data_IF_472272057819
#
_entry.id   IF_472272057819
#
_cell.length_a   1.000
_cell.length_b   1.000
_cell.length_c   1.000
_cell.angle_alpha   90.00
_cell.angle_beta   90.00
_cell.angle_gamma   90.00
#
_symmetry.space_group_name_H-M   'P 1'
#
loop_
_entity.id
_entity.type
_entity.pdbx_description
1 polymer ?
#
# COMPACT_ATOMS: atom_id res chain seq x y z
N UNK A 1 6.76 22.37 -40.29
CA UNK A 1 6.02 23.05 -38.40
C UNK A 1 5.56 22.22 -37.07
N UNK A 2 6.55 21.25 -36.94
CA UNK A 2 5.70 20.14 -36.25
C UNK A 2 6.93 19.52 -34.75
N UNK A 3 6.80 21.04 -34.33
CA UNK A 3 7.47 21.49 -32.94
C UNK A 3 6.60 21.67 -31.55
N UNK A 4 6.51 20.77 -30.90
CA UNK A 4 6.02 21.59 -29.64
C UNK A 4 4.43 21.34 -29.61
N UNK A 5 4.34 20.00 -29.55
CA UNK A 5 2.81 19.40 -28.66
C UNK A 5 3.41 19.17 -27.63
N UNK A 6 3.09 20.18 -26.45
CA UNK A 6 3.30 19.84 -24.99
C UNK A 6 3.17 18.97 -24.41
N UNK A 7 3.92 18.69 -24.03
CA UNK A 7 3.58 17.13 -23.07
C UNK A 7 3.14 17.70 -21.22
N UNK A 8 2.04 17.45 -21.66
CA UNK A 8 0.79 17.81 -20.79
C UNK A 8 0.26 16.03 -20.48
N UNK A 9 0.09 15.92 -19.30
CA UNK A 9 0.36 14.51 -19.01
C UNK A 9 -1.04 13.87 -19.46
N UNK A 10 -0.76 12.62 -19.87
CA UNK A 10 -2.24 11.95 -20.35
C UNK A 10 -2.12 12.05 -22.03
N UNK A 11 -1.73 12.17 -22.70
CA UNK A 11 -1.52 11.73 -24.40
C UNK A 11 -3.16 11.50 -25.01
N UNK A 12 -4.17 11.52 -24.84
CA UNK A 12 -5.64 10.59 -25.32
C UNK A 12 -6.74 11.19 -24.50
N UNK A 13 -6.74 12.12 -23.86
CA UNK A 13 -7.51 12.54 -23.08
C UNK A 13 -8.67 11.60 -22.44
N UNK A 14 -8.20 11.08 -21.80
CA UNK A 14 -8.68 9.64 -20.42
C UNK A 14 -7.71 11.05 -18.47
N UNK A 15 -8.81 11.33 -18.43
CA UNK A 15 -8.46 12.21 -17.17
C UNK A 15 -7.74 11.00 -16.06
N UNK A 16 -6.38 11.28 -15.10
CA UNK A 16 -6.07 11.06 -14.00
C UNK A 16 -7.49 9.85 -13.25
N UNK A 17 -8.38 10.59 -13.17
CA UNK A 17 -9.23 10.18 -12.22
C UNK A 17 -10.22 9.28 -13.06
N UNK A 18 -10.56 9.18 -14.25
CA UNK A 18 -11.15 8.57 -15.17
C UNK A 18 -10.44 7.35 -14.87
N UNK A 19 -8.81 7.27 -15.30
CA UNK A 19 -8.01 6.18 -15.51
C UNK A 19 -8.04 5.08 -13.64
N UNK A 20 -8.04 6.00 -13.05
CA UNK A 20 -7.80 5.37 -11.01
C UNK A 20 -9.33 4.67 -11.35
N UNK A 21 -11.02 5.52 -11.83
CA UNK A 21 -12.14 4.58 -11.43
C UNK A 21 -11.86 3.66 -12.45
N UNK A 22 -11.70 3.17 -13.68
CA UNK A 22 -11.71 2.18 -14.69
C UNK A 22 -10.60 1.35 -13.80
N UNK A 23 -9.66 1.63 -13.00
CA UNK A 23 -8.58 0.72 -12.38
C UNK A 23 -9.50 -0.06 -11.16
N UNK A 24 -10.57 0.87 -10.50
CA UNK A 24 -10.96 0.56 -9.33
C UNK A 24 -11.99 -0.41 -9.65
N UNK A 25 -13.22 -0.44 -10.80
CA UNK A 25 -13.90 -1.46 -11.73
C UNK A 25 -12.85 -2.61 -11.84
N UNK A 26 -11.99 -2.35 -12.53
CA UNK A 26 -11.16 -3.66 -12.69
C UNK A 26 -10.79 -4.39 -11.96
N UNK A 27 -10.52 -4.09 -10.33
CA UNK A 27 -10.15 -4.23 -9.25
C UNK A 27 -11.77 -5.24 -8.68
N UNK A 28 -12.60 -4.43 -8.68
CA UNK A 28 -13.93 -4.95 -8.01
C UNK A 28 -14.44 -6.46 -8.94
N UNK A 29 -13.71 -6.91 -10.06
CA UNK A 29 -14.56 -7.84 -11.15
C UNK A 29 -13.37 -9.18 -10.76
N UNK A 30 -12.22 -8.64 -10.03
CA UNK A 30 -11.10 -9.58 -9.90
C UNK A 30 -11.70 -10.67 -8.66
N UNK A 31 -11.22 -11.77 -9.12
CA UNK A 31 -11.58 -13.38 -8.10
C UNK A 31 -11.14 -12.78 -6.79
N UNK A 32 -11.80 -13.67 -5.69
CA UNK A 32 -10.91 -13.54 -4.24
C UNK A 32 -9.41 -14.07 -4.97
N UNK A 33 -8.67 -14.11 -4.18
CA UNK A 33 -7.17 -14.68 -4.12
C UNK A 33 -5.96 -13.75 -4.90
N UNK A 34 -6.80 -13.20 -6.19
CA UNK A 34 -5.68 -13.14 -7.09
C UNK A 34 -4.41 -12.31 -6.59
N UNK A 35 -3.47 -13.04 -7.19
CA UNK A 35 -1.96 -12.31 -6.90
C UNK A 35 -1.77 -11.53 -8.07
N UNK A 36 -0.86 -10.22 -7.62
CA UNK A 36 -0.63 -9.43 -8.83
C UNK A 36 -1.17 -8.56 -9.31
N UNK A 37 -2.48 -7.41 -8.27
CA UNK A 37 -3.19 -7.19 -8.35
C UNK A 37 -3.19 -6.08 -9.36
N UNK A 38 -2.39 -5.38 -9.24
CA UNK A 38 -1.94 -4.20 -10.80
C UNK A 38 -1.38 -4.86 -12.27
N UNK A 39 -0.82 -5.96 -12.37
CA UNK A 39 -0.72 -6.38 -13.50
C UNK A 39 -2.02 -7.10 -14.31
N UNK A 40 -2.74 -7.54 -13.29
CA UNK A 40 -4.48 -7.97 -13.64
C UNK A 40 -5.37 -6.88 -14.38
N UNK A 41 -4.79 -5.31 -13.44
CA UNK A 41 -5.94 -4.58 -13.77
C UNK A 41 -5.49 -4.13 -14.56
N UNK A 42 -4.35 -3.58 -15.46
CA UNK A 42 -3.65 -3.22 -16.67
C UNK A 42 -4.08 -3.91 -17.66
N UNK A 43 -4.21 -5.39 -17.36
CA UNK A 43 -4.42 -6.04 -18.36
C UNK A 43 -5.92 -6.16 -18.94
N UNK A 44 -6.91 -5.98 -17.54
CA UNK A 44 -8.14 -5.63 -17.77
C UNK A 44 -8.38 -4.13 -18.63
N UNK A 45 -7.48 -3.50 -18.35
CA UNK A 45 -7.81 -1.86 -19.10
C UNK A 45 -7.66 -1.90 -20.51
N UNK A 46 -6.94 -3.07 -21.01
CA UNK A 46 -6.82 -3.56 -22.34
C UNK A 46 -6.43 -2.54 -23.48
N UNK A 47 -6.63 -2.25 -24.35
CA UNK A 47 -6.20 -1.09 -25.23
C UNK A 47 -5.59 0.27 -24.76
N UNK A 48 -6.75 1.23 -23.59
CA UNK A 48 -6.47 1.67 -23.08
C UNK A 48 -4.97 2.13 -22.09
N UNK A 49 -5.14 1.10 -21.60
CA UNK A 49 -3.44 0.40 -20.80
C UNK A 49 -2.25 0.10 -21.43
N UNK A 50 -2.60 -0.18 -22.35
CA UNK A 50 -1.53 -0.28 -23.99
C UNK A 50 -1.06 1.02 -23.68
N UNK A 51 -1.95 2.02 -24.44
CA UNK A 51 -1.65 3.70 -24.36
C UNK A 51 -1.06 4.50 -23.33
N UNK A 52 -1.55 4.16 -22.42
CA UNK A 52 -1.28 5.11 -21.52
C UNK A 52 0.47 4.91 -21.20
N UNK A 53 1.40 5.74 -20.20
CA UNK A 53 2.83 5.75 -19.94
C UNK A 53 2.34 4.94 -18.78
N UNK A 54 3.79 4.35 -18.48
CA UNK A 54 4.23 3.42 -17.52
C UNK A 54 3.77 4.67 -16.33
N UNK A 55 4.55 6.02 -16.42
CA UNK A 55 3.82 7.12 -15.45
C UNK A 55 2.29 7.48 -14.78
N UNK A 56 1.54 6.98 -15.67
CA UNK A 56 -0.16 7.60 -15.80
C UNK A 56 -0.54 6.24 -15.09
N UNK A 57 -0.05 5.01 -15.57
CA UNK A 57 -0.51 3.81 -15.16
C UNK A 57 -0.51 3.57 -13.62
N UNK A 58 1.35 3.94 -13.17
CA UNK A 58 1.65 4.26 -11.59
C UNK A 58 0.62 5.34 -10.99
N UNK A 59 0.28 6.35 -11.42
CA UNK A 59 -0.42 7.30 -10.63
C UNK A 59 -1.42 7.02 -10.73
N UNK A 60 -2.43 6.48 -11.49
CA UNK A 60 -4.07 6.15 -11.51
C UNK A 60 -3.41 5.01 -10.43
N UNK A 61 -3.04 3.83 -11.07
CA UNK A 61 -2.82 2.66 -9.25
C UNK A 61 -2.55 3.33 -8.56
N UNK A 62 -1.57 3.95 -7.86
CA UNK A 62 -1.85 4.43 -6.44
C UNK A 62 -3.19 5.26 -6.02
N UNK A 63 -4.01 5.91 -6.80
CA UNK A 63 -4.93 6.46 -6.16
C UNK A 63 -6.29 5.55 -5.98
N UNK A 64 -6.35 4.31 -7.19
CA UNK A 64 -7.25 3.25 -7.15
C UNK A 64 -7.08 2.04 -5.75
N UNK A 65 -5.84 2.07 -5.99
CA UNK A 65 -5.80 0.80 -4.36
C UNK A 65 -6.02 2.16 -3.08
N UNK A 66 -6.06 3.12 -3.12
CA UNK A 66 -6.68 4.25 -1.59
C UNK A 66 -8.16 4.07 -1.72
N UNK A 67 -8.34 3.90 -3.20
CA UNK A 67 -10.28 4.04 -3.05
C UNK A 67 -10.51 2.64 -2.93
N UNK A 68 -10.09 1.41 -3.63
CA UNK A 68 -10.24 0.21 -3.39
C UNK A 68 -10.41 -0.46 -1.64
N UNK A 69 -9.44 0.10 -1.17
CA UNK A 69 -8.75 -0.13 0.39
C UNK A 69 -10.25 1.22 1.15
N UNK A 70 -10.66 1.98 0.88
CA UNK A 70 -11.76 2.63 1.67
C UNK A 70 -12.70 2.12 1.09
N UNK A 71 -13.18 1.75 -0.27
CA UNK A 71 -14.84 1.40 -0.49
C UNK A 71 -15.49 0.02 -0.55
N UNK A 72 -14.15 -0.55 -0.42
CA UNK A 72 -14.60 -2.37 0.07
C UNK A 72 -13.39 -3.03 1.13
N UNK A 73 -13.64 -2.56 2.24
CA UNK A 73 -12.42 -2.43 2.80
C UNK A 73 -12.72 -4.70 3.74
N UNK A 74 -13.92 -4.83 3.17
CA UNK A 74 -14.13 -6.21 3.52
C UNK A 74 -12.97 -7.36 2.25
N UNK A 75 -13.10 -6.47 1.09
CA UNK A 75 -12.18 -7.40 -0.01
C UNK A 75 -10.92 -6.99 -0.30
N UNK A 76 -10.37 -5.40 0.43
CA UNK A 76 -8.79 -5.13 -0.22
C UNK A 76 -8.57 -4.45 1.06
N UNK A 77 -7.00 -4.48 1.59
CA UNK A 77 -6.39 -4.20 2.41
C UNK A 77 -4.97 -3.88 1.94
N UNK A 78 -4.93 -2.51 2.80
CA UNK A 78 -3.41 -1.90 2.76
C UNK A 78 -2.83 -1.90 3.42
N UNK A 79 -1.44 -3.15 3.19
CA UNK A 79 0.01 -3.16 3.58
C UNK A 79 0.21 -1.68 4.49
N UNK A 80 1.37 -1.72 5.31
CA UNK A 80 2.03 -0.42 5.40
C UNK A 80 3.23 0.13 4.31
N UNK A 81 3.56 -0.81 3.73
CA UNK A 81 4.22 -0.20 2.67
C UNK A 81 3.43 -0.08 1.18
N UNK A 82 2.27 0.18 1.53
CA UNK A 82 1.12 0.91 0.43
C UNK A 82 0.89 -0.49 -0.74
N UNK A 83 1.14 -1.30 -0.50
CA UNK A 83 0.92 -2.36 -1.63
C UNK A 83 -0.71 -3.12 -0.98
N UNK A 84 -1.82 -3.11 -1.88
CA UNK A 84 -2.65 -3.61 -1.87
C UNK A 84 -2.74 -4.98 -2.22
N UNK A 85 -3.41 -5.69 -1.34
CA UNK A 85 -3.63 -7.51 -1.21
C UNK A 85 -5.14 -7.48 -0.72
N UNK A 86 -5.55 -8.57 -1.25
CA UNK A 86 -7.19 -9.17 -1.13
C UNK A 86 -7.18 -9.26 0.97
N UNK A 87 -7.87 -8.89 1.10
CA UNK A 87 -8.29 -9.38 2.54
C UNK A 87 -9.17 -10.65 2.92
N UNK A 88 -7.64 -11.42 2.65
CA UNK A 88 -8.52 -12.78 3.04
C UNK A 88 -7.59 -13.23 4.61
N UNK A 89 -7.17 -12.67 4.70
CA UNK A 89 -6.22 -13.17 6.20
C UNK A 89 -4.98 -13.27 5.96
N UNK A 90 -4.32 -13.55 4.78
CA UNK A 90 -3.01 -13.59 4.58
C UNK A 90 -2.11 -12.37 4.77
N UNK A 91 -2.30 -11.32 5.23
CA UNK A 91 -1.79 -10.29 5.14
C UNK A 91 -2.15 -9.83 6.81
N UNK A 92 -1.09 -9.91 7.55
CA UNK A 92 -1.22 -9.53 8.76
C UNK A 92 -0.50 -8.07 8.41
N UNK A 93 -1.56 -6.84 8.92
CA UNK A 93 -0.85 -5.47 8.98
C UNK A 93 -0.29 -4.84 10.25
N UNK A 94 0.75 -5.25 10.37
CA UNK A 94 1.92 -4.78 11.50
C UNK A 94 1.57 -3.41 11.87
N UNK A 95 1.09 -3.36 13.16
CA UNK A 95 1.02 -2.17 13.94
C UNK A 95 2.51 -1.26 14.05
N UNK A 96 2.21 -0.31 13.90
CA UNK A 96 3.58 0.93 13.39
C UNK A 96 3.76 1.48 14.47
N UNK A 97 2.34 2.05 15.24
CA UNK A 97 2.51 2.95 16.30
C UNK A 97 2.48 2.59 18.22
N UNK A 98 3.65 3.28 18.57
CA UNK A 98 3.40 2.83 19.63
C UNK A 98 2.73 4.48 20.21
N UNK A 99 2.03 4.64 21.46
CA UNK A 99 1.63 5.63 21.90
C UNK A 99 2.47 6.47 22.50
N UNK A 100 2.41 7.82 22.24
CA UNK A 100 3.45 8.39 23.01
C UNK A 100 3.79 8.05 24.05
N UNK A 101 2.52 7.73 24.99
CA UNK A 101 2.90 7.46 26.49
C UNK A 101 3.84 6.25 26.80
N UNK A 102 3.42 5.40 26.04
CA UNK A 102 4.40 3.86 26.10
C UNK A 102 5.70 4.39 25.80
N UNK A 103 5.93 5.13 24.65
CA UNK A 103 7.06 5.30 23.63
C UNK A 103 8.03 6.15 25.14
N UNK A 104 7.88 7.40 25.83
CA UNK A 104 8.17 7.85 27.08
C UNK A 104 8.76 7.00 27.48
N UNK A 105 7.79 5.83 28.42
CA UNK A 105 8.40 4.91 29.05
C UNK A 105 9.37 3.87 28.58
N UNK A 106 9.47 3.72 27.59
CA UNK A 106 10.39 2.77 26.86
C UNK A 106 11.78 3.85 27.33
N UNK A 107 11.70 4.73 26.58
CA UNK A 107 13.08 5.93 26.71
C UNK A 107 13.31 5.87 28.56
N UNK A 108 12.67 6.33 29.42
CA UNK A 108 12.37 5.99 30.85
C UNK A 108 13.09 4.77 31.54
N UNK A 109 12.72 3.82 30.48
CA UNK A 109 13.38 2.24 31.01
C UNK A 109 14.95 1.90 30.52
N UNK A 110 15.08 2.23 29.69
CA UNK A 110 16.29 2.20 28.39
C UNK A 110 17.40 3.40 28.74
N UNK A 111 17.22 4.54 29.55
CA UNK A 111 18.31 5.29 29.95
C UNK A 111 18.53 4.53 31.23
N UNK A 112 17.45 4.10 32.19
CA UNK A 112 17.58 3.92 33.52
C UNK A 112 18.80 2.56 33.69
N UNK A 113 18.96 1.82 32.07
CA UNK A 113 19.40 0.60 31.99
C UNK A 113 20.89 0.47 31.34
N UNK A 114 21.08 2.28 31.10
CA UNK A 114 21.66 2.68 30.24
C UNK A 114 22.21 2.17 28.33
N UNK A 115 20.91 1.90 28.10
CA UNK A 115 21.33 1.08 26.67
C UNK A 115 19.94 2.10 25.89
N UNK A 116 20.14 1.55 24.71
CA UNK A 116 19.39 2.49 23.80
C UNK A 116 17.61 1.30 23.58
N UNK A 117 16.78 2.51 22.89
CA UNK A 117 15.35 1.58 23.26
C UNK A 117 14.98 0.57 22.49
N UNK A 118 15.70 0.53 20.95
CA UNK A 118 16.16 -1.00 20.22
C UNK A 118 16.20 -2.26 20.86
N UNK A 119 17.77 -1.79 21.94
CA UNK A 119 18.63 -2.79 22.55
C UNK A 119 17.45 -3.20 23.58
N UNK A 120 17.01 -2.22 24.17
CA UNK A 120 15.87 -2.96 25.51
C UNK A 120 14.57 -3.41 24.62
N UNK A 121 14.17 -2.94 23.60
CA UNK A 121 13.07 -4.19 23.14
C UNK A 121 13.43 -5.54 22.36
N UNK A 122 14.55 -5.23 21.96
CA UNK A 122 15.47 -6.84 21.85
C UNK A 122 15.74 -7.98 23.09
N UNK A 123 15.83 -7.19 24.07
CA UNK A 123 16.46 -8.05 25.33
C UNK A 123 14.72 -8.22 25.70
N UNK A 124 13.38 -7.51 25.82
CA UNK A 124 12.87 -7.80 26.24
C UNK A 124 11.62 -8.79 25.48
N UNK A 125 12.35 -8.51 23.60
CA UNK A 125 11.33 -9.68 23.25
C UNK A 125 12.11 -11.16 23.38
N UNK A 126 13.47 -11.23 23.61
CA UNK A 126 14.24 -12.47 24.13
C UNK A 126 13.63 -12.84 25.48
N UNK A 127 13.75 -12.36 26.51
CA UNK A 127 13.41 -12.87 27.11
C UNK A 127 11.57 -13.14 27.43
N UNK A 128 10.59 -12.36 26.68
CA UNK A 128 9.03 -12.93 26.41
C UNK A 128 9.45 -14.27 26.32
N UNK A 129 10.19 -14.21 25.18
CA UNK A 129 9.78 -15.96 24.32
C UNK A 129 10.40 -16.94 25.02
N UNK A 130 11.46 -16.71 26.11
CA UNK A 130 11.62 -17.70 27.36
C UNK A 130 11.04 -18.22 27.79
N UNK A 131 9.92 -17.22 28.79
CA UNK A 131 8.54 -17.80 29.14
C UNK A 131 7.44 -18.44 28.70
N UNK A 132 7.63 -19.09 27.34
CA UNK A 132 6.77 -19.05 26.63
C UNK A 132 6.95 -20.62 26.36
N UNK A 133 7.90 -20.84 26.52
CA UNK A 133 8.51 -22.29 27.13
C UNK A 133 7.25 -23.34 27.86
#
# INVERSE_FOLDING_TARGET
MFGRMKREGFGLGVSKNKLANMMLDALSQLPPGTTNLKDCVVANLGLIGQMCTTRDINEAWNQAKGMAANEYPERFILDGRKVLHWNDGSVKVLDRSITTANYKKLNELAESVGCSVNELISRLIRNYRKGIK
#
